data_IF_593574541665
#
_entry.id   IF_593574541665
#
_cell.length_a   1.000
_cell.length_b   1.000
_cell.length_c   1.000
_cell.angle_alpha   90.00
_cell.angle_beta   90.00
_cell.angle_gamma   90.00
#
_symmetry.space_group_name_H-M   'P 1'
#
loop_
_entity.id
_entity.type
_entity.pdbx_description
1 polymer ?
#
# COMPACT_ATOMS: atom_id res chain seq x y z
N UNK A 1 -9.55 -29.59 38.09
CA UNK A 1 -8.24 -30.18 37.54
C UNK A 1 -7.51 -30.23 36.57
N UNK A 2 -7.48 -30.10 35.49
CA UNK A 2 -6.32 -30.94 34.91
C UNK A 2 -5.72 -30.18 34.00
N UNK A 3 -4.55 -30.21 33.61
CA UNK A 3 -3.11 -29.19 33.56
C UNK A 3 -2.83 -28.76 32.44
N UNK A 4 -2.54 -27.42 32.16
CA UNK A 4 -2.17 -26.95 31.01
C UNK A 4 -0.73 -27.33 30.38
N UNK A 5 -0.85 -27.56 29.40
CA UNK A 5 0.23 -27.70 28.32
C UNK A 5 0.54 -26.33 27.56
N UNK A 6 1.72 -25.74 28.44
CA UNK A 6 2.48 -24.83 27.36
C UNK A 6 3.38 -25.37 26.32
N UNK A 7 3.02 -25.18 25.15
CA UNK A 7 3.98 -25.51 23.98
C UNK A 7 5.17 -24.18 24.40
N UNK A 8 6.48 -24.52 24.51
CA UNK A 8 7.00 -23.88 24.25
C UNK A 8 7.59 -23.38 23.06
N UNK A 9 7.96 -22.38 22.10
CA UNK A 9 8.24 -22.45 21.12
C UNK A 9 9.43 -21.50 21.22
N UNK A 10 10.78 -22.13 20.78
CA UNK A 10 11.64 -21.43 20.75
C UNK A 10 11.83 -20.09 19.81
N UNK A 11 12.00 -19.27 20.40
CA UNK A 11 12.24 -17.93 19.87
C UNK A 11 13.98 -18.02 18.72
N UNK A 12 13.70 -18.16 17.75
CA UNK A 12 14.95 -18.08 16.90
C UNK A 12 15.57 -16.43 16.45
N UNK A 13 16.30 -15.77 17.48
CA UNK A 13 17.20 -14.54 17.03
C UNK A 13 17.87 -14.43 16.23
N UNK A 14 17.88 -13.96 14.50
CA UNK A 14 18.44 -14.13 13.83
C UNK A 14 19.34 -12.51 14.23
N UNK A 15 20.45 -12.43 14.89
CA UNK A 15 21.49 -11.51 15.47
C UNK A 15 22.75 -11.38 14.28
N UNK A 16 22.54 -10.20 12.98
CA UNK A 16 23.63 -9.97 12.57
C UNK A 16 23.77 -8.08 12.20
N UNK A 17 24.30 -7.18 13.44
CA UNK A 17 25.82 -7.32 13.83
C UNK A 17 26.55 -7.11 12.62
N UNK A 18 27.18 -5.84 11.74
CA UNK A 18 26.98 -4.70 12.22
C UNK A 18 28.24 -3.60 11.67
N UNK A 19 27.78 -2.15 11.79
CA UNK A 19 28.94 -1.40 11.07
C UNK A 19 28.86 -1.37 9.99
N UNK A 20 29.35 0.39 9.68
CA UNK A 20 29.69 1.35 10.04
C UNK A 20 29.27 3.05 9.26
N UNK A 21 29.00 3.65 9.94
CA UNK A 21 29.24 5.06 9.39
C UNK A 21 30.38 5.66 8.80
N UNK A 22 30.75 6.44 7.91
CA UNK A 22 31.40 8.19 7.78
C UNK A 22 30.84 9.17 7.62
N UNK A 23 30.46 9.83 7.88
CA UNK A 23 30.18 11.67 7.77
C UNK A 23 31.55 12.23 8.01
N UNK A 24 32.26 13.48 7.66
CA UNK A 24 31.44 14.67 6.66
C UNK A 24 32.49 14.87 5.76
N UNK A 25 32.14 15.93 4.63
CA UNK A 25 32.92 17.13 4.42
C UNK A 25 32.43 17.61 3.17
N UNK A 26 32.24 19.21 2.87
CA UNK A 26 32.01 19.52 1.44
C UNK A 26 32.71 20.12 0.27
N UNK A 27 32.39 20.12 -0.56
CA UNK A 27 32.50 21.13 -1.07
C UNK A 27 32.17 21.32 -2.81
N UNK A 28 31.52 22.71 -3.27
CA UNK A 28 30.94 22.83 -4.68
C UNK A 28 32.19 23.15 -5.67
N UNK A 29 31.93 22.62 -7.20
CA UNK A 29 32.41 22.68 -8.29
C UNK A 29 30.69 22.83 -9.04
N UNK A 30 31.03 23.75 -9.92
CA UNK A 30 30.47 24.23 -10.86
C UNK A 30 31.18 24.27 -12.19
N UNK A 31 30.97 23.56 -13.03
CA UNK A 31 31.44 23.82 -14.35
C UNK A 31 30.41 23.79 -15.51
N UNK A 32 30.50 24.94 -16.52
CA UNK A 32 29.77 25.23 -17.56
C UNK A 32 30.60 24.47 -18.46
N UNK A 33 30.04 24.69 -19.74
CA UNK A 33 30.64 24.10 -20.75
C UNK A 33 29.04 23.11 -21.93
N UNK A 34 28.26 23.76 -22.58
CA UNK A 34 28.82 24.40 -24.03
C UNK A 34 29.26 23.10 -24.94
N UNK A 35 29.02 22.43 -25.67
CA UNK A 35 27.78 23.30 -26.79
C UNK A 35 27.62 21.88 -28.02
N UNK A 36 26.68 21.96 -28.79
CA UNK A 36 26.24 21.54 -30.20
C UNK A 36 26.61 19.47 -30.50
N UNK A 37 25.40 19.28 -30.63
CA UNK A 37 25.30 19.23 -32.11
C UNK A 37 24.30 17.82 -32.27
N UNK A 38 23.16 17.93 -33.02
CA UNK A 38 22.50 16.72 -34.02
C UNK A 38 22.46 15.47 -33.82
N UNK A 39 21.32 14.89 -33.35
CA UNK A 39 20.49 14.15 -34.35
C UNK A 39 19.22 13.52 -34.04
N UNK A 40 18.51 14.04 -35.16
CA UNK A 40 17.27 13.69 -35.34
C UNK A 40 17.05 12.40 -35.32
N UNK A 41 16.26 11.78 -34.60
CA UNK A 41 15.62 10.68 -34.60
C UNK A 41 13.97 11.07 -34.57
N UNK A 42 13.23 11.06 -35.83
CA UNK A 42 11.97 10.75 -36.21
C UNK A 42 12.19 9.56 -35.73
N UNK A 43 11.42 9.24 -34.56
CA UNK A 43 10.56 7.98 -34.54
C UNK A 43 8.66 8.45 -34.76
N UNK A 44 8.71 8.31 -35.80
CA UNK A 44 6.97 7.92 -36.21
C UNK A 44 6.24 7.62 -34.91
N UNK A 45 5.32 8.61 -35.34
CA UNK A 45 3.72 8.42 -34.33
C UNK A 45 3.30 6.83 -34.08
N UNK A 46 4.53 6.14 -33.67
CA UNK A 46 2.90 5.16 -32.79
C UNK A 46 1.79 5.30 -32.42
N UNK A 47 1.01 5.25 -32.90
CA UNK A 47 -0.71 5.32 -32.11
C UNK A 47 -0.15 4.61 -30.74
N UNK A 48 0.16 4.83 -29.23
CA UNK A 48 0.41 4.19 -28.56
C UNK A 48 -1.35 3.46 -28.13
N UNK A 49 -1.66 2.01 -28.85
CA UNK A 49 -2.69 1.53 -28.16
C UNK A 49 -2.49 1.66 -26.97
N UNK A 50 -3.51 2.79 -26.18
CA UNK A 50 -3.46 2.85 -24.65
C UNK A 50 -4.22 1.50 -24.53
N UNK A 51 -4.02 0.33 -23.94
CA UNK A 51 -4.90 -0.48 -23.63
C UNK A 51 -6.37 -0.61 -23.47
N UNK A 52 -7.23 -0.39 -24.21
CA UNK A 52 -8.60 -0.20 -23.98
C UNK A 52 -8.98 -0.31 -22.61
N UNK A 53 -8.95 0.37 -21.46
CA UNK A 53 -9.29 0.17 -19.88
C UNK A 53 -10.55 -0.91 -19.55
N UNK A 54 -10.14 -1.98 -19.81
CA UNK A 54 -11.37 -3.03 -19.77
C UNK A 54 -12.59 -2.42 -18.59
N UNK A 55 -13.88 -2.24 -18.78
CA UNK A 55 -14.22 -1.46 -17.62
C UNK A 55 -14.65 -1.92 -15.89
N UNK A 56 -13.55 -3.35 -15.98
CA UNK A 56 -13.33 -3.83 -14.61
C UNK A 56 -12.31 -3.16 -14.43
N UNK A 57 -11.29 -2.67 -14.82
CA UNK A 57 -9.90 -2.39 -14.64
C UNK A 57 -10.65 -0.88 -14.37
N UNK A 58 -11.30 -0.11 -14.79
CA UNK A 58 -11.51 1.35 -14.10
C UNK A 58 -12.13 1.48 -12.77
N UNK A 59 -13.11 0.39 -12.87
CA UNK A 59 -13.73 0.14 -11.19
C UNK A 59 -13.06 -0.29 -10.48
N UNK A 60 -12.06 -0.87 -10.59
CA UNK A 60 -10.93 -1.52 -9.60
C UNK A 60 -10.11 -0.54 -9.66
N UNK A 61 -9.45 0.66 -10.19
CA UNK A 61 -9.06 1.38 -9.44
C UNK A 61 -9.71 2.43 -9.12
N UNK A 62 -10.85 2.62 -9.37
CA UNK A 62 -11.96 3.89 -8.29
C UNK A 62 -11.84 2.78 -7.24
N UNK A 63 -12.26 1.73 -6.94
CA UNK A 63 -12.56 0.81 -5.68
C UNK A 63 -11.10 1.13 -4.71
N UNK A 64 -9.91 1.20 -5.32
CA UNK A 64 -8.90 1.47 -4.26
C UNK A 64 -8.08 3.14 -3.83
N UNK A 65 -8.76 3.81 -4.83
CA UNK A 65 -8.78 5.08 -4.63
C UNK A 65 -9.73 5.41 -3.40
N UNK A 66 -10.77 5.01 -3.40
CA UNK A 66 -11.31 4.97 -2.51
C UNK A 66 -11.56 3.93 -1.48
N UNK A 67 -10.59 2.93 -0.94
CA UNK A 67 -10.02 2.10 -0.15
C UNK A 67 -8.98 3.09 0.24
N UNK A 68 -7.83 3.92 -0.21
CA UNK A 68 -6.52 4.69 -0.09
C UNK A 68 -7.06 5.68 0.69
N UNK A 69 -8.44 6.53 0.65
CA UNK A 69 -8.86 7.56 1.32
C UNK A 69 -9.72 7.57 2.61
N UNK A 70 -10.45 6.27 2.39
CA UNK A 70 -11.17 6.08 3.40
C UNK A 70 -9.81 5.09 4.75
N UNK A 71 -9.01 4.72 4.83
CA UNK A 71 -7.75 3.91 5.52
C UNK A 71 -7.29 5.53 5.75
N UNK A 72 -6.48 6.60 5.02
CA UNK A 72 -5.88 7.77 5.58
C UNK A 72 -7.18 8.46 6.61
N UNK A 73 -8.27 8.45 5.96
CA UNK A 73 -9.32 9.39 6.83
C UNK A 73 -9.62 8.66 8.07
N UNK A 74 -9.73 6.98 8.29
CA UNK A 74 -9.40 6.37 9.51
C UNK A 74 -8.61 6.44 10.41
N UNK A 75 -7.20 7.05 10.02
CA UNK A 75 -5.97 7.61 11.29
C UNK A 75 -6.07 8.69 11.50
N UNK A 76 -6.77 9.72 10.74
CA UNK A 76 -7.08 10.71 11.57
C UNK A 76 -7.89 11.11 12.36
N UNK A 77 -9.27 10.40 12.11
CA UNK A 77 -10.51 10.06 13.12
C UNK A 77 -10.28 9.10 14.37
N UNK A 78 -9.27 7.90 14.40
CA UNK A 78 -8.63 7.63 15.59
C UNK A 78 -7.87 8.74 16.10
N UNK A 79 -7.13 9.34 15.65
CA UNK A 79 -6.32 10.64 16.29
C UNK A 79 -7.17 11.32 16.85
N UNK A 80 -7.84 11.58 16.08
CA UNK A 80 -9.12 12.68 17.03
C UNK A 80 -9.86 12.47 17.86
N UNK A 81 -9.64 10.84 18.38
CA UNK A 81 -10.68 10.02 19.67
C UNK A 81 -12.31 9.96 18.91
N UNK A 82 -12.56 9.79 17.54
CA UNK A 82 -14.28 9.69 16.87
C UNK A 82 -14.06 8.59 16.88
N UNK A 83 -13.78 7.66 18.08
CA UNK A 83 -14.03 5.92 17.94
C UNK A 83 -15.31 5.35 17.02
N UNK A 84 -16.34 5.56 17.27
CA UNK A 84 -17.57 5.18 16.46
C UNK A 84 -17.40 5.84 14.82
N UNK A 85 -17.18 7.09 14.73
CA UNK A 85 -16.61 7.27 12.71
C UNK A 85 -15.54 6.48 12.47
N UNK A 86 -14.50 5.93 13.22
CA UNK A 86 -13.66 5.12 13.35
C UNK A 86 -14.31 3.47 12.85
N UNK A 87 -15.05 3.05 13.49
CA UNK A 87 -15.29 2.18 13.40
C UNK A 87 -16.38 1.76 12.16
N UNK A 88 -17.15 2.80 12.10
CA UNK A 88 -17.38 2.62 10.39
C UNK A 88 -16.79 2.58 9.26
N UNK A 89 -15.76 3.19 9.29
CA UNK A 89 -15.09 3.55 8.56
C UNK A 89 -13.89 2.25 8.44
N UNK A 90 -13.74 1.97 9.27
CA UNK A 90 -12.92 0.28 9.55
C UNK A 90 -13.61 -0.24 8.49
N UNK A 91 -15.28 -0.83 8.66
CA UNK A 91 -16.09 -1.74 7.66
C UNK A 91 -16.25 -1.22 6.71
N UNK A 92 -16.58 0.05 6.02
CA UNK A 92 -16.26 0.36 5.01
C UNK A 92 -15.05 -0.04 4.33
N UNK A 93 -14.13 -0.05 4.87
CA UNK A 93 -12.91 -0.68 4.13
C UNK A 93 -12.84 -2.10 3.62
N UNK A 94 -13.38 -2.74 4.64
CA UNK A 94 -13.96 -3.91 4.55
C UNK A 94 -14.87 -4.47 3.27
N UNK A 95 -15.96 -3.67 2.91
CA UNK A 95 -16.52 -3.84 1.99
C UNK A 95 -16.31 -3.01 0.83
N UNK A 96 -15.50 -2.40 0.78
CA UNK A 96 -13.96 -2.39 -0.59
C UNK A 96 -12.81 -2.93 -1.21
N UNK A 97 -13.24 -3.74 0.31
CA UNK A 97 -12.16 -4.93 -0.11
C UNK A 97 -12.90 -6.52 -0.43
N UNK A 98 -13.87 -6.81 0.18
CA UNK A 98 -15.07 -7.57 -0.69
C UNK A 98 -15.66 -7.01 -1.95
N UNK A 99 -15.14 -6.12 -2.46
CA UNK A 99 -16.09 -5.26 -3.65
C UNK A 99 -14.64 -5.69 -5.09
N UNK A 100 -13.63 -5.47 -4.14
CA UNK A 100 -12.50 -5.51 -5.03
C UNK A 100 -11.77 -7.37 -5.48
N UNK A 101 -12.41 -7.78 -4.07
CA UNK A 101 -11.99 -9.59 -4.22
C UNK A 101 -12.95 -10.10 -5.09
N UNK A 102 -14.21 -9.86 -4.81
CA UNK A 102 -15.08 -10.10 -6.28
C UNK A 102 -14.85 -9.97 -7.53
N UNK A 103 -13.90 -8.75 -7.86
CA UNK A 103 -13.56 -8.79 -9.02
C UNK A 103 -12.11 -9.31 -9.69
N UNK A 104 -12.08 -9.89 -8.32
CA UNK A 104 -10.37 -10.33 -8.32
C UNK A 104 -10.92 -12.07 -8.56
N UNK A 105 -12.47 -12.60 -7.89
CA UNK A 105 -12.54 -13.59 -8.46
C UNK A 105 -13.43 -14.27 -10.01
N UNK A 106 -13.76 -13.03 -10.97
CA UNK A 106 -13.86 -13.50 -12.01
C UNK A 106 -12.23 -12.57 -13.41
N UNK A 107 -12.03 -12.07 -12.63
CA UNK A 107 -10.00 -11.47 -13.25
C UNK A 107 -9.06 -11.97 -11.92
N UNK A 108 -8.59 -13.05 -12.65
CA UNK A 108 -7.07 -13.84 -11.46
C UNK A 108 -6.46 -12.28 -11.65
N UNK A 109 -5.99 -11.84 -12.70
CA UNK A 109 -5.07 -10.55 -12.83
C UNK A 109 -5.53 -9.30 -11.41
N UNK A 110 -6.47 -9.22 -10.78
CA UNK A 110 -6.78 -8.66 -9.83
C UNK A 110 -6.40 -9.43 -8.39
N UNK A 111 -6.12 -9.95 -8.67
CA UNK A 111 -5.81 -11.22 -7.20
C UNK A 111 -4.89 -10.40 -6.17
N UNK A 112 -3.86 -10.38 -6.51
CA UNK A 112 -2.58 -9.21 -5.70
C UNK A 112 -3.40 -7.80 -5.00
N UNK A 113 -4.19 -7.00 -6.23
CA UNK A 113 -4.96 -6.02 -5.01
C UNK A 113 -5.96 -6.57 -4.67
N UNK A 114 -6.90 -7.98 -4.22
CA UNK A 114 -7.43 -8.24 -3.69
C UNK A 114 -6.72 -8.63 -2.09
N UNK A 115 -5.94 -9.47 -2.28
CA UNK A 115 -5.24 -9.53 -0.90
C UNK A 115 -4.61 -8.20 -0.41
N UNK A 116 -3.92 -7.21 -1.26
CA UNK A 116 -3.80 -5.69 -0.18
C UNK A 116 -4.96 -5.32 0.18
N UNK A 117 -6.43 -5.51 -0.18
CA UNK A 117 -7.70 -4.78 0.40
C UNK A 117 -8.02 -5.48 1.74
N UNK A 118 -7.63 -6.80 1.51
CA UNK A 118 -7.97 -7.74 2.64
C UNK A 118 -7.15 -7.64 3.46
N UNK A 119 -5.92 -7.38 3.74
CA UNK A 119 -5.08 -7.17 4.69
C UNK A 119 -5.13 -5.61 5.03
N UNK A 120 -5.57 -4.24 4.21
CA UNK A 120 -5.95 -3.23 4.89
C UNK A 120 -7.00 -3.49 5.69
N UNK A 121 -8.29 -4.12 5.20
CA UNK A 121 -9.67 -4.12 5.88
C UNK A 121 -9.01 -4.78 7.20
N UNK A 122 -8.04 -5.72 7.77
CA UNK A 122 -7.55 -6.36 8.74
C UNK A 122 -6.85 -5.31 9.73
N UNK A 123 -6.22 -5.09 9.69
CA UNK A 123 -5.17 -3.64 10.05
C UNK A 123 -6.15 -2.55 10.43
N UNK A 124 -7.28 -2.41 9.73
CA UNK A 124 -8.23 -0.92 10.05
C UNK A 124 -8.92 -1.43 10.78
N UNK A 125 -9.69 -2.78 11.43
CA UNK A 125 -9.91 -3.25 12.13
C UNK A 125 -9.69 -3.52 13.66
N UNK A 126 -7.91 -3.80 13.53
CA UNK A 126 -7.23 -4.48 14.84
C UNK A 126 -6.74 -2.78 15.64
N UNK A 127 -6.39 -2.07 14.36
CA UNK A 127 -6.40 -0.40 14.94
C UNK A 127 -7.83 -0.34 15.64
N UNK A 128 -8.74 0.01 15.17
CA UNK A 128 -9.96 0.12 15.90
C UNK A 128 -10.03 -0.74 16.87
N UNK A 129 -9.89 -1.82 17.26
CA UNK A 129 -9.96 -2.51 18.59
C UNK A 129 -8.98 -2.21 19.45
N UNK A 130 -7.53 -1.80 19.03
CA UNK A 130 -6.54 -1.51 20.13
C UNK A 130 -6.76 -0.22 20.70
N UNK A 131 -7.27 1.34 19.43
CA UNK A 131 -7.10 2.03 20.26
C UNK A 131 -8.24 2.97 20.36
N UNK A 132 -9.33 2.18 20.56
CA UNK A 132 -10.92 2.38 20.93
C UNK A 132 -11.30 1.09 21.81
N UNK A 133 -10.54 0.08 21.82
CA UNK A 133 -11.36 -1.16 22.79
C UNK A 133 -11.15 -0.96 24.20
#
# INVERSE_FOLDING_TARGET
MRRLLLASFPFVLFACGGASAPAPAAETTATSGEEEESMQLDDSGGAGASPMITGWQSELNDLQSALDSDASQLSSTIQSGRCDDAGELAERICELADRICSIAEEHAEASPRCDDAEERCSRSRERVADECG
#
